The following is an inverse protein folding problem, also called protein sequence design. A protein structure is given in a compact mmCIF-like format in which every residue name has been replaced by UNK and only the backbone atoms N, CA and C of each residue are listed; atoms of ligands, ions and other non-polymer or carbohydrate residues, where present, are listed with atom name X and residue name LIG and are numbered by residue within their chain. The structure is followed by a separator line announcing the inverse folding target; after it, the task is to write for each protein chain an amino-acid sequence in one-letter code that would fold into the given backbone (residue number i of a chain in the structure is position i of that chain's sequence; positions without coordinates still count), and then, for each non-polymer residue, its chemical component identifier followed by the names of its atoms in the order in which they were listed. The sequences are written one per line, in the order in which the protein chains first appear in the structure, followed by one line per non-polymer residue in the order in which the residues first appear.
data_IF_619932049374
#
_entry.id   IF_619932049374
#
_cell.length_a   1.000
_cell.length_b   1.000
_cell.length_c   1.000
_cell.angle_alpha   90.00
_cell.angle_beta   90.00
_cell.angle_gamma   90.00
#
_symmetry.space_group_name_H-M   'P 1'
#
loop_
_entity.id
_entity.type
_entity.pdbx_description
1 polymer ?
#
# COMPACT_ATOMS: atom_id res chain seq x y z
N UNK A 1 -25.23 -9.81 -7.10
CA UNK A 1 -23.73 -8.84 -6.21
C UNK A 1 -23.99 -7.84 -5.30
N UNK A 2 -23.51 -8.00 -4.77
CA UNK A 2 -23.48 -6.48 -3.76
C UNK A 2 -23.12 -5.27 -4.89
N UNK A 3 -23.70 -4.28 -4.84
CA UNK A 3 -23.11 -3.06 -5.79
C UNK A 3 -22.23 -1.97 -4.84
N UNK A 4 -21.23 -1.52 -5.33
CA UNK A 4 -20.09 -0.94 -4.54
C UNK A 4 -20.12 0.32 -5.05
N UNK A 5 -19.82 1.42 -4.00
CA UNK A 5 -19.68 2.78 -4.51
C UNK A 5 -18.10 3.43 -4.29
N UNK A 6 -17.99 3.87 -4.91
CA UNK A 6 -16.08 4.58 -5.20
C UNK A 6 -16.21 5.86 -4.20
N UNK A 7 -16.22 6.00 -3.10
CA UNK A 7 -16.10 7.18 -2.22
C UNK A 7 -15.01 8.09 -2.49
N UNK A 8 -13.75 7.62 -2.61
CA UNK A 8 -12.62 8.03 -3.20
C UNK A 8 -12.01 7.25 -3.98
N UNK A 9 -10.83 7.66 -5.21
CA UNK A 9 -9.77 6.89 -5.50
C UNK A 9 -8.45 7.97 -5.87
N UNK A 10 -7.66 7.48 -5.72
CA UNK A 10 -6.42 8.65 -5.74
C UNK A 10 -5.10 7.40 -6.87
N UNK A 11 -4.59 8.44 -7.75
CA UNK A 11 -4.00 8.31 -8.35
C UNK A 11 -2.50 8.88 -8.14
N UNK A 12 -1.31 8.34 -7.93
CA UNK A 12 0.01 9.17 -8.25
C UNK A 12 1.51 8.39 -9.01
N UNK A 13 1.57 8.64 -10.39
CA UNK A 13 2.46 8.06 -11.00
C UNK A 13 2.68 9.07 -12.05
N UNK A 14 4.13 9.42 -12.00
CA UNK A 14 5.03 9.50 -10.94
C UNK A 14 4.30 10.23 -9.77
N UNK A 15 4.53 9.73 -8.34
CA UNK A 15 4.22 10.99 -7.34
C UNK A 15 5.09 11.91 -7.41
N UNK A 16 4.40 13.02 -7.30
CA UNK A 16 5.27 14.28 -7.24
C UNK A 16 6.73 14.19 -6.34
N UNK A 17 7.31 15.42 -6.57
CA UNK A 17 8.75 15.55 -6.20
C UNK A 17 8.99 15.23 -4.61
N UNK A 18 7.86 16.29 -4.25
CA UNK A 18 8.08 16.07 -2.72
C UNK A 18 6.80 15.10 -1.62
N UNK A 19 6.66 14.37 -2.23
CA UNK A 19 5.54 13.20 -2.21
C UNK A 19 6.16 12.99 -0.71
N UNK A 20 7.27 12.46 -0.07
CA UNK A 20 7.43 12.05 0.76
C UNK A 20 7.55 13.45 2.53
N UNK A 21 7.63 14.41 2.10
CA UNK A 21 7.67 15.22 2.53
C UNK A 21 6.18 15.41 3.12
N UNK A 22 5.04 15.37 1.81
CA UNK A 22 3.64 15.78 2.15
C UNK A 22 3.43 14.56 2.94
N UNK A 23 3.74 12.98 2.95
CA UNK A 23 3.77 12.36 3.63
C UNK A 23 4.10 12.26 5.31
N UNK A 24 5.19 12.85 5.36
CA UNK A 24 5.42 13.56 6.91
C UNK A 24 4.64 14.01 7.59
N UNK A 25 4.23 15.06 7.09
CA UNK A 25 3.32 16.11 7.09
C UNK A 25 1.73 15.44 7.42
N UNK A 26 1.55 14.31 6.70
CA UNK A 26 0.00 13.72 7.24
C UNK A 26 -0.25 12.77 8.17
N UNK A 27 1.65 12.14 8.11
CA UNK A 27 1.21 11.65 9.35
C UNK A 27 2.25 11.82 10.62
N UNK A 28 2.37 12.73 10.51
CA UNK A 28 3.09 13.98 12.13
C UNK A 28 4.94 13.25 12.27
N UNK A 29 5.31 12.58 11.24
CA UNK A 29 6.20 11.99 11.36
C UNK A 29 6.94 11.34 10.38
N UNK A 30 8.26 11.26 10.00
CA UNK A 30 8.77 10.91 8.73
C UNK A 30 8.91 9.30 8.97
N UNK A 31 8.74 8.63 8.22
CA UNK A 31 9.15 6.83 8.09
C UNK A 31 10.50 6.73 8.79
N UNK A 32 10.87 5.77 8.97
CA UNK A 32 12.18 4.94 8.96
C UNK A 32 12.11 3.81 9.20
N UNK A 33 13.01 3.49 8.06
CA UNK A 33 13.60 1.63 7.44
C UNK A 33 12.49 1.29 7.14
N UNK A 34 11.23 1.41 6.57
CA UNK A 34 10.45 0.55 6.10
C UNK A 34 10.38 0.50 4.47
N UNK A 35 11.07 1.18 3.50
CA UNK A 35 11.64 1.04 2.56
C UNK A 35 10.50 1.92 1.60
N UNK A 36 10.98 1.94 -0.02
CA UNK A 36 10.19 2.97 -0.81
C UNK A 36 9.03 2.20 -0.85
N UNK A 37 8.56 0.97 -1.11
CA UNK A 37 7.74 0.34 -1.37
C UNK A 37 6.26 0.46 -0.58
N UNK A 38 7.15 0.71 0.88
CA UNK A 38 6.41 0.74 2.05
C UNK A 38 5.99 2.20 2.43
N UNK A 39 6.76 2.77 1.90
CA UNK A 39 6.30 4.48 1.91
C UNK A 39 5.22 4.94 0.77
N UNK A 40 5.30 4.11 -0.63
CA UNK A 40 4.30 4.48 -1.29
C UNK A 40 3.45 3.90 -1.21
N UNK A 41 2.91 2.64 -0.41
CA UNK A 41 1.88 2.03 -0.12
C UNK A 41 1.10 3.58 1.20
N UNK A 42 1.90 3.79 2.29
CA UNK A 42 1.34 4.46 3.10
C UNK A 42 0.81 6.12 2.66
N UNK A 43 1.43 6.84 1.19
CA UNK A 43 1.38 8.01 0.77
C UNK A 43 -0.20 7.61 0.13
N UNK A 44 -0.11 6.92 -0.83
CA UNK A 44 -1.57 6.46 -1.58
C UNK A 44 -2.64 6.14 -0.73
N UNK A 45 -2.64 5.44 0.62
CA UNK A 45 -3.46 4.73 1.03
C UNK A 45 -3.99 6.35 1.94
N UNK A 46 -2.65 6.64 2.80
CA UNK A 46 -3.64 8.30 3.35
C UNK A 46 -3.56 9.34 2.73
N UNK A 47 -3.56 9.52 1.57
CA UNK A 47 -3.86 10.81 0.30
C UNK A 47 -5.98 10.22 -0.14
N UNK A 48 -5.74 8.54 -0.62
CA UNK A 48 -6.97 8.02 -0.29
C UNK A 48 -7.70 8.29 0.79
N UNK A 49 -7.77 8.29 1.44
CA UNK A 49 -8.64 8.46 3.17
C UNK A 49 -8.76 10.30 3.27
N UNK A 50 -7.49 10.68 2.93
CA UNK A 50 -7.46 12.17 2.88
C UNK A 50 -8.98 12.69 1.97
N UNK A 51 -9.16 12.16 0.37
CA UNK A 51 -10.10 12.05 -0.61
C UNK A 51 -11.28 12.02 0.10
N UNK A 52 -11.45 11.00 0.55
CA UNK A 52 -12.47 10.44 1.14
C UNK A 52 -13.21 11.19 2.32
N UNK A 53 -12.66 12.07 2.99
CA UNK A 53 -12.88 12.36 3.74
C UNK A 53 -12.92 12.11 5.20
N UNK A 54 -12.07 11.00 4.91
CA UNK A 54 -11.84 10.08 6.52
C UNK A 54 -10.72 10.42 6.89
N UNK A 55 -10.93 10.64 8.43
CA UNK A 55 -9.48 10.94 9.61
C UNK A 55 -8.42 9.76 10.07
N UNK A 56 -9.71 8.38 9.92
CA UNK A 56 -8.74 7.13 10.25
C UNK A 56 -10.05 6.19 9.13
N UNK A 57 -9.52 5.22 8.78
CA UNK A 57 -10.27 4.30 8.01
C UNK A 57 -10.84 3.55 9.71
N UNK A 58 -12.43 3.04 9.30
CA UNK A 58 -13.13 2.57 9.93
C UNK A 58 -12.66 0.79 10.05
N UNK A 59 -12.76 0.34 11.43
CA UNK A 59 -12.22 -0.60 12.10
C UNK A 59 -12.61 -2.13 11.95
N UNK A 60 -13.97 -2.02 11.05
CA UNK A 60 -14.26 -2.94 10.26
C UNK A 60 -13.76 -2.83 8.86
N UNK A 61 -13.41 -1.87 8.49
CA UNK A 61 -12.85 -1.84 6.96
C UNK A 61 -11.84 -2.97 6.43
N UNK A 62 -11.33 -3.51 5.53
CA UNK A 62 -9.94 -4.02 5.35
C UNK A 62 -9.55 -3.52 4.37
N UNK A 63 -8.13 -3.74 4.37
CA UNK A 63 -6.85 -3.28 3.19
C UNK A 63 -6.89 -4.38 2.75
N UNK A 64 -6.60 -3.98 1.14
CA UNK A 64 -6.29 -5.35 0.02
C UNK A 64 -4.82 -4.62 -0.68
N UNK A 65 -3.91 -5.14 -0.58
CA UNK A 65 -2.98 -4.67 -1.53
C UNK A 65 -2.51 -5.36 -2.53
N UNK A 66 -1.97 -5.13 -3.82
CA UNK A 66 -1.70 -5.57 -4.91
C UNK A 66 -0.41 -5.32 -5.59
N UNK A 67 0.19 -5.61 -5.97
CA UNK A 67 1.36 -5.65 -6.98
C UNK A 67 1.77 -6.29 -7.74
N UNK A 68 2.44 -6.16 -8.75
CA UNK A 68 2.97 -7.13 -9.74
C UNK A 68 4.32 -7.45 -9.40
N UNK A 69 5.14 -7.33 -8.34
CA UNK A 69 6.35 -7.55 -8.17
C UNK A 69 6.01 -7.55 -6.63
N UNK A 70 5.85 -6.44 -6.28
CA UNK A 70 5.72 -6.58 -4.64
C UNK A 70 7.32 -5.75 -4.18
N UNK A 71 8.01 -6.08 -2.81
CA UNK A 71 9.23 -5.29 -2.81
C UNK A 71 10.41 -5.78 -3.63
N UNK A 72 10.53 -5.09 -4.61
CA UNK A 72 11.54 -5.68 -5.85
C UNK A 72 12.78 -5.15 -5.59
N UNK A 73 13.02 -3.92 -5.03
CA UNK A 73 14.26 -3.52 -4.69
C UNK A 73 15.08 -3.72 -3.30
N UNK A 74 14.17 -4.38 -1.90
CA UNK A 74 14.39 -4.71 -0.93
C UNK A 74 14.67 -6.16 -1.10
N UNK A 75 14.27 -7.26 -2.35
CA UNK A 75 14.65 -8.03 -2.43
C UNK A 75 15.57 -8.22 -3.14
N UNK A 76 16.03 -7.86 -4.48
CA UNK A 76 17.36 -7.83 -4.72
C UNK A 76 18.39 -7.30 -4.29
N UNK A 77 18.07 -6.34 -3.35
CA UNK A 77 19.38 -5.53 -2.73
C UNK A 77 19.82 -6.69 -1.45
N UNK A 78 18.91 -7.87 -0.93
CA UNK A 78 18.74 -9.15 -0.05
C UNK A 78 19.86 -9.54 -0.61
N UNK A 79 18.95 -10.46 -2.25
CA UNK A 79 19.64 -11.39 -2.68
C UNK A 79 21.89 -10.85 -2.93
N UNK A 80 21.39 -9.55 -2.99
CA UNK A 80 23.46 -9.39 -3.55
C UNK A 80 23.89 -9.27 -2.05
N UNK A 81 23.35 -8.91 -1.35
CA UNK A 81 23.81 -9.36 0.63
C UNK A 81 24.22 -10.17 0.86
N UNK A 82 23.09 -11.76 0.38
CA UNK A 82 23.32 -13.08 0.87
C UNK A 82 24.56 -13.38 -0.18
N UNK A 83 25.04 -13.23 -1.61
CA UNK A 83 25.98 -13.31 -2.18
C UNK A 83 27.15 -12.65 -1.87
N UNK A 84 27.18 -11.84 -1.10
CA UNK A 84 28.61 -10.94 -0.56
C UNK A 84 28.75 -11.64 1.12
N UNK A 85 27.81 -12.74 1.67
CA UNK A 85 27.99 -13.08 2.65
C UNK A 85 27.86 -11.94 3.94
N UNK A 86 26.94 -10.70 3.63
CA UNK A 86 26.13 -9.97 4.44
C UNK A 86 25.05 -9.70 5.36
N UNK A 87 24.84 -9.36 6.33
CA UNK A 87 23.94 -9.95 7.37
C UNK A 87 22.72 -8.76 6.65
N UNK A 88 21.51 -9.09 6.57
CA UNK A 88 19.94 -8.18 5.48
C UNK A 88 19.02 -8.35 7.05
N UNK A 89 19.10 -7.95 8.05
CA UNK A 89 17.88 -7.67 8.90
C UNK A 89 17.14 -6.84 8.39
N UNK A 90 17.42 -5.12 7.78
CA UNK A 90 16.78 -4.16 7.48
C UNK A 90 15.99 -4.68 5.89
N UNK A 91 16.70 -5.17 5.21
CA UNK A 91 16.38 -5.72 3.94
C UNK A 91 15.47 -6.75 3.51
N UNK A 92 15.44 -7.48 4.50
CA UNK A 92 14.73 -8.70 4.45
C UNK A 92 13.49 -7.90 5.34
N UNK A 93 13.37 -7.39 6.21
CA UNK A 93 12.07 -6.79 6.95
C UNK A 93 11.90 -5.74 5.65
N UNK A 94 12.06 -4.94 4.93
CA UNK A 94 11.29 -4.33 4.24
C UNK A 94 11.09 -4.40 2.72
N UNK A 95 11.41 -6.44 2.21
CA UNK A 95 10.80 -7.53 1.57
C UNK A 95 9.78 -7.74 1.84
N UNK A 96 9.11 -7.97 2.88
CA UNK A 96 7.94 -8.55 3.58
C UNK A 96 6.49 -7.81 3.44
N UNK A 97 5.86 -7.94 2.39
CA UNK A 97 4.12 -7.37 2.69
C UNK A 97 4.02 -7.31 3.76
N UNK A 98 3.90 -8.15 4.82
CA UNK A 98 3.04 -8.05 6.28
C UNK A 98 3.56 -6.79 6.91
N UNK A 99 4.76 -6.70 7.06
CA UNK A 99 5.28 -5.30 7.55
C UNK A 99 4.73 -4.03 6.61
N UNK A 100 4.87 -4.16 5.40
CA UNK A 100 3.94 -3.01 4.60
C UNK A 100 2.65 -2.76 5.21
N UNK A 101 1.78 -3.40 5.47
CA UNK A 101 0.27 -3.94 5.70
C UNK A 101 0.71 -3.22 7.17
N UNK A 102 1.28 -3.43 7.78
CA UNK A 102 1.35 -3.46 9.30
C UNK A 102 1.60 -1.48 9.84
N UNK A 103 2.75 -1.28 8.79
CA UNK A 103 2.71 0.84 8.55
C UNK A 103 2.01 0.96 8.33
N UNK A 104 1.04 0.63 7.22
CA UNK A 104 0.05 1.51 6.40
C UNK A 104 -1.21 1.09 7.60
N UNK A 105 -1.64 0.11 7.93
CA UNK A 105 -2.99 0.26 9.23
C UNK A 105 -2.18 1.21 10.67
N UNK A 106 -0.85 1.19 10.73
CA UNK A 106 -0.26 2.38 11.66
C UNK A 106 -0.53 3.53 11.14
N UNK A 107 -0.38 3.54 10.14
CA UNK A 107 -0.32 5.15 8.95
C UNK A 107 -2.14 5.81 9.21
N UNK A 108 -2.98 4.99 9.24
CA UNK A 108 -4.35 5.08 8.87
C UNK A 108 -4.97 5.17 10.37
N UNK A 109 -4.52 4.64 11.14
CA UNK A 109 -4.19 4.76 12.91
C UNK A 109 -5.42 3.57 12.84
N UNK A 110 -5.41 1.98 12.32
CA UNK A 110 -6.41 1.08 11.77
C UNK A 110 -5.87 0.02 12.50
N UNK A 111 -6.70 -1.21 12.63
CA UNK A 111 -6.37 -2.49 13.05
C UNK A 111 -7.22 -3.52 12.88
N UNK A 112 -7.00 -4.49 11.59
CA UNK A 112 -8.04 -5.40 10.72
C UNK A 112 -7.47 -6.13 9.98
N UNK A 113 -7.98 -6.63 8.89
CA UNK A 113 -8.35 -7.54 8.09
C UNK A 113 -7.31 -6.85 6.65
N UNK A 114 -6.09 -7.43 6.73
CA UNK A 114 -5.53 -6.77 6.00
C UNK A 114 -4.69 -8.01 4.92
N UNK A 115 -4.51 -7.61 4.00
CA UNK A 115 -3.56 -9.13 3.09
C UNK A 115 -2.85 -7.99 1.71
N UNK A 116 -2.05 -9.26 1.15
CA UNK A 116 -1.28 -8.72 0.28
C UNK A 116 -1.37 -9.98 -1.13
N UNK A 117 -1.38 -9.26 -2.06
CA UNK A 117 -1.34 -10.37 -3.15
C UNK A 117 -0.40 -9.60 -4.43
N UNK A 118 0.41 -11.12 -5.08
CA UNK A 118 1.20 -10.72 -6.11
C UNK A 118 0.11 -10.71 -7.88
N UNK A 119 0.06 -9.89 -8.32
CA UNK A 119 -1.34 -10.24 -9.34
C UNK A 119 -0.60 -9.00 -10.48
N UNK A 120 -1.11 -9.83 -11.60
CA UNK A 120 -0.84 -9.34 -13.14
C UNK A 120 -2.13 -8.52 -13.37
N UNK A 121 -3.75 -9.45 -12.78
CA UNK A 121 -4.84 -8.62 -13.05
C UNK A 121 -5.44 -7.66 -12.13
N UNK A 122 -5.27 -6.56 -12.23
CA UNK A 122 -5.40 -5.54 -10.85
C UNK A 122 -7.57 -5.59 -10.97
N UNK A 123 -8.22 -6.29 -12.27
CA UNK A 123 -9.27 -6.01 -12.11
C UNK A 123 -10.02 -7.26 -11.35
N UNK A 124 -9.56 -8.41 -12.17
CA UNK A 124 -9.67 -9.61 -11.07
C UNK A 124 -9.04 -9.86 -9.58
N UNK A 125 -8.34 -8.76 -8.93
CA UNK A 125 -7.77 -8.99 -7.53
C UNK A 125 -8.68 -8.04 -6.84
N UNK A 126 -9.33 -6.82 -7.52
CA UNK A 126 -10.62 -6.25 -7.24
C UNK A 126 -11.39 -6.57 -6.98
N UNK A 127 -11.64 -7.57 -7.89
CA UNK A 127 -13.18 -8.40 -7.65
C UNK A 127 -12.94 -9.50 -6.10
N UNK A 128 -11.87 -10.00 -6.18
CA UNK A 128 -11.64 -11.50 -5.25
C UNK A 128 -11.89 -10.43 -3.62
N UNK A 129 -10.86 -9.11 -3.87
CA UNK A 129 -10.79 -7.97 -2.78
C UNK A 129 -12.39 -7.83 -1.94
N UNK A 130 -13.30 -7.46 -2.85
CA UNK A 130 -14.63 -7.42 -2.36
C UNK A 130 -15.59 -8.39 -1.83
N UNK A 131 -15.00 -9.79 -2.37
CA UNK A 131 -15.73 -11.20 -1.48
C UNK A 131 -15.08 -10.91 -0.12
N UNK A 132 -16.11 -11.08 0.72
CA UNK A 132 -16.22 -10.53 2.48
C UNK A 132 -15.60 -9.63 3.15
N UNK A 133 -15.57 -8.39 2.12
CA UNK A 133 -15.63 -7.35 2.75
C UNK A 133 -16.64 -7.08 3.21
N UNK A 134 -17.39 -6.12 4.72
CA UNK A 134 -18.32 -5.97 5.37
C UNK A 134 -18.68 -4.39 5.24
N UNK A 135 -19.46 -4.32 5.78
CA UNK A 135 -20.46 -2.78 5.63
C UNK A 135 -19.80 -1.53 5.96
N UNK A 136 -18.14 -1.74 6.43
CA UNK A 136 -17.31 -0.78 6.80
C UNK A 136 -16.67 -0.51 5.42
N UNK A 137 -16.65 -1.94 4.21
CA UNK A 137 -16.00 -1.47 3.18
C UNK A 137 -14.79 -1.71 2.89
N UNK A 138 -14.04 -1.54 2.14
CA UNK A 138 -12.69 -1.73 1.63
C UNK A 138 -11.60 -0.63 0.91
N UNK A 139 -10.34 -0.54 1.61
CA UNK A 139 -9.48 0.06 0.81
C UNK A 139 -8.61 -0.77 0.04
N UNK A 140 -8.52 -0.56 -1.12
CA UNK A 140 -7.96 -1.64 -2.13
C UNK A 140 -6.41 -0.20 -2.81
N UNK A 141 -5.74 -0.99 -2.87
CA UNK A 141 -4.49 -0.80 -3.37
C UNK A 141 -3.70 -1.29 -4.26
N UNK A 142 -3.07 -0.20 -5.34
CA UNK A 142 -1.96 -0.96 -6.01
C UNK A 142 -0.19 -0.29 -5.89
N UNK A 143 0.33 -0.72 -5.85
CA UNK A 143 1.72 -0.30 -5.53
C UNK A 143 3.02 -1.18 -6.38
N UNK A 144 3.89 -0.13 -6.88
CA UNK A 144 4.55 -0.59 -7.77
C UNK A 144 6.29 0.73 -7.71
N UNK A 145 7.29 -0.29 -7.32
CA UNK A 145 8.56 0.30 -7.08
C UNK A 145 8.39 0.67 -8.89
N UNK A 146 9.61 1.42 -8.83
CA UNK A 146 10.40 1.69 -10.12
C UNK A 146 10.78 0.91 -10.62
N UNK A 147 11.02 0.92 -12.11
CA UNK A 147 11.25 -0.74 -12.87
C UNK A 147 11.28 -0.24 -14.30
N UNK A 148 12.86 -0.84 -15.08
CA UNK A 148 12.61 -0.99 -16.45
C UNK A 148 12.30 0.69 -17.30
N UNK A 149 12.71 1.75 -16.46
CA UNK A 149 11.97 2.94 -17.03
C UNK A 149 10.76 3.06 -16.55
N UNK A 150 9.67 2.19 -15.86
CA UNK A 150 8.57 2.76 -15.38
C UNK A 150 8.62 3.60 -14.41
N UNK A 151 7.67 4.81 -13.99
CA UNK A 151 8.10 5.75 -12.89
C UNK A 151 7.29 4.36 -11.94
N UNK A 152 7.22 4.62 -10.21
CA UNK A 152 6.68 4.37 -9.03
C UNK A 152 5.74 4.43 -9.51
N UNK A 153 4.22 3.90 -8.68
CA UNK A 153 3.04 4.26 -8.93
C UNK A 153 2.45 3.57 -7.52
N UNK A 154 1.85 4.53 -7.13
CA UNK A 154 1.00 4.34 -6.14
C UNK A 154 -0.72 5.07 -6.21
N UNK A 155 -2.05 3.75 -6.62
CA UNK A 155 -2.78 4.11 -6.45
C UNK A 155 -3.94 3.19 -5.33
N UNK A 156 -5.09 4.04 -5.26
CA UNK A 156 -6.11 3.57 -4.33
C UNK A 156 -7.16 4.00 -4.17
N UNK A 157 -8.07 2.95 -3.56
CA UNK A 157 -9.39 2.80 -4.03
C UNK A 157 -9.92 2.95 -2.55
N UNK A 158 -11.21 3.95 -2.10
CA UNK A 158 -11.88 3.82 -1.03
C UNK A 158 -13.46 2.99 -1.76
N UNK A 159 -13.42 1.87 -1.06
CA UNK A 159 -14.76 1.01 -1.84
C UNK A 159 -16.02 1.34 -0.37
N UNK A 160 -17.73 1.21 -0.53
CA UNK A 160 -18.00 0.97 0.31
C UNK A 160 -19.47 0.24 -0.06
N UNK A 161 -20.25 -0.86 0.34
CA UNK A 161 -21.18 -1.34 -0.37
C UNK A 161 -22.65 -0.53 -0.87
N UNK A 162 -23.26 -0.90 -1.61
CA UNK A 162 -23.98 0.30 -1.76
C UNK A 162 -25.28 0.49 -0.92
#
# INVERSE_FOLDING_TARGET
MSTWHTTAHFIAHPPPVDWRDDLARRIGRRPRRVGLWTELAMYGARCCLDAAGEAALPAGARIRVASQRGAWGATHAGLTQLDAGLPMPFTFMQSQPALMLAEVGRCLEWWGDASFALCRDAARTLQLAKLGAARDGLLFGIVEEERHGEPPRTEWWRLVPA
#
